data_IF_565680558008
#
_entry.id   IF_565680558008
#
_cell.length_a   1.000
_cell.length_b   1.000
_cell.length_c   1.000
_cell.angle_alpha   90.00
_cell.angle_beta   90.00
_cell.angle_gamma   90.00
#
_symmetry.space_group_name_H-M   'P 1'
#
loop_
_entity.id
_entity.type
_entity.pdbx_description
1 polymer ?
#
# COMPACT_ATOMS: atom_id res chain seq x y z
N UNK A 1 -5.83 18.46 -22.06
CA UNK A 1 -5.84 17.76 -20.93
C UNK A 1 -3.89 16.97 -21.12
N UNK A 2 -3.07 17.22 -21.33
CA UNK A 2 -1.68 16.68 -21.08
C UNK A 2 -0.43 17.32 -20.35
N UNK A 3 -0.73 18.23 -19.81
CA UNK A 3 0.15 18.99 -18.75
C UNK A 3 0.52 18.22 -17.47
N UNK A 4 -0.43 17.79 -16.48
CA UNK A 4 -0.15 16.60 -15.56
C UNK A 4 0.66 15.23 -15.90
N UNK A 5 -0.08 14.88 -16.72
CA UNK A 5 0.76 13.86 -17.28
C UNK A 5 1.89 13.12 -17.84
N UNK A 6 2.11 14.94 -18.24
CA UNK A 6 3.92 14.88 -18.34
C UNK A 6 4.62 14.64 -17.69
N UNK A 7 4.40 15.31 -16.28
CA UNK A 7 5.10 15.56 -15.17
C UNK A 7 5.15 14.52 -14.41
N UNK A 8 4.42 13.32 -14.31
CA UNK A 8 4.59 11.85 -13.80
C UNK A 8 5.02 11.21 -14.68
N UNK A 9 5.68 9.67 -13.74
CA UNK A 9 5.77 8.80 -14.39
C UNK A 9 4.58 7.79 -15.34
N UNK A 10 4.30 6.81 -16.29
CA UNK A 10 3.20 6.62 -16.40
C UNK A 10 2.33 5.52 -15.60
N UNK A 11 4.04 5.11 -14.55
CA UNK A 11 3.49 3.83 -13.98
C UNK A 11 2.53 4.24 -12.47
N UNK A 12 2.09 3.57 -11.90
CA UNK A 12 1.40 3.55 -10.67
C UNK A 12 1.83 2.77 -9.63
N UNK A 13 1.90 2.86 -8.51
CA UNK A 13 1.83 2.20 -7.05
C UNK A 13 0.38 2.04 -6.96
N UNK A 14 -0.60 0.89 -6.79
CA UNK A 14 -1.60 1.24 -6.38
C UNK A 14 -1.76 -0.07 -4.81
N UNK A 15 -2.08 1.02 -3.77
CA UNK A 15 -2.05 0.14 -2.76
C UNK A 15 -3.45 -0.90 -2.90
N UNK A 16 -4.63 -0.66 -3.25
CA UNK A 16 -5.37 -1.94 -3.33
C UNK A 16 -5.00 -2.77 -4.07
N UNK A 17 -4.10 -2.61 -5.17
CA UNK A 17 -3.49 -4.14 -5.55
C UNK A 17 -3.15 -5.13 -4.63
N UNK A 18 -2.48 -4.52 -3.73
CA UNK A 18 -1.76 -4.75 -2.68
C UNK A 18 -2.48 -5.32 -1.72
N UNK A 19 -3.55 -4.48 -1.74
CA UNK A 19 -5.19 -5.38 -0.52
C UNK A 19 -5.57 -6.55 -0.97
N UNK A 20 -5.15 -6.41 -1.87
CA UNK A 20 -6.58 -7.73 -2.53
C UNK A 20 -5.60 -9.14 -2.87
N UNK A 21 -4.24 -8.99 -2.88
CA UNK A 21 -3.28 -9.76 -2.62
C UNK A 21 -3.41 -10.34 -1.25
N UNK A 22 -3.43 -9.56 -0.40
CA UNK A 22 -2.89 -10.01 1.08
C UNK A 22 -4.34 -10.44 1.33
N UNK A 23 -5.38 -10.14 1.08
CA UNK A 23 -6.68 -10.75 1.48
C UNK A 23 -6.71 -12.23 1.00
N UNK A 24 -6.41 -12.52 0.08
CA UNK A 24 -6.00 -13.67 -0.93
C UNK A 24 -5.30 -14.69 -0.37
N UNK A 25 -3.88 -14.12 0.01
CA UNK A 25 -2.88 -14.72 0.18
C UNK A 25 -2.08 -14.92 1.44
N UNK A 26 -2.71 -14.09 2.02
CA UNK A 26 -2.19 -13.29 3.81
C UNK A 26 -3.62 -13.29 4.63
N UNK A 27 -4.59 -14.17 4.83
CA UNK A 27 -5.87 -13.86 5.41
C UNK A 27 -5.76 -13.63 6.90
N UNK A 28 -4.96 -14.08 7.50
CA UNK A 28 -4.48 -13.66 9.02
C UNK A 28 -3.73 -12.48 8.97
N UNK A 29 -2.70 -12.08 8.14
CA UNK A 29 -2.10 -10.61 7.96
C UNK A 29 -2.93 -9.81 7.87
N UNK A 30 -3.90 -9.72 6.71
CA UNK A 30 -4.98 -8.91 6.34
C UNK A 30 -6.29 -8.41 7.16
N UNK A 31 -6.49 -9.45 8.47
CA UNK A 31 -7.50 -9.46 9.40
C UNK A 31 -6.76 -8.71 10.30
N UNK A 32 -5.14 -8.48 10.12
CA UNK A 32 -4.04 -7.24 11.66
C UNK A 32 -3.97 -5.79 10.68
N UNK A 33 -4.67 -6.16 9.49
CA UNK A 33 -4.07 -4.09 8.88
C UNK A 33 -5.15 -3.25 9.88
N UNK A 34 -4.60 -1.93 9.65
CA UNK A 34 -4.83 -0.81 10.39
C UNK A 34 -6.11 -0.42 9.43
N UNK A 35 -6.81 0.17 10.40
CA UNK A 35 -8.55 0.20 9.68
C UNK A 35 -8.32 1.35 9.12
N UNK A 36 -9.03 2.47 8.26
CA UNK A 36 -8.77 3.88 8.04
C UNK A 36 -9.60 4.22 8.69
N UNK A 37 -9.28 5.90 8.99
CA UNK A 37 -10.27 6.58 10.67
C UNK A 37 -10.95 7.29 9.61
N UNK A 38 -11.04 7.35 8.17
CA UNK A 38 -11.97 7.87 7.38
C UNK A 38 -12.58 9.37 7.16
N UNK A 39 -11.58 10.23 7.94
CA UNK A 39 -11.65 11.40 7.86
C UNK A 39 -12.11 12.53 6.70
N UNK A 40 -12.42 12.15 5.38
CA UNK A 40 -12.98 12.79 4.43
C UNK A 40 -11.88 13.65 3.77
N UNK A 41 -10.68 13.88 4.02
CA UNK A 41 -9.62 14.59 3.44
C UNK A 41 -8.55 14.36 2.54
N UNK A 42 -8.60 14.76 1.75
CA UNK A 42 -7.54 14.02 0.83
C UNK A 42 -5.97 13.38 1.43
N UNK A 43 -5.74 14.48 2.03
CA UNK A 43 -3.99 14.42 2.33
C UNK A 43 -4.33 13.50 3.63
N UNK A 44 -5.36 13.01 4.39
CA UNK A 44 -5.08 11.90 5.69
C UNK A 44 -5.70 10.43 4.77
N UNK A 45 -6.38 10.89 3.85
CA UNK A 45 -6.69 9.45 2.68
C UNK A 45 -5.80 8.81 2.48
N UNK A 46 -4.07 10.02 1.73
CA UNK A 46 -3.15 9.98 1.28
C UNK A 46 -2.43 9.12 2.56
N UNK A 47 -2.26 9.51 3.58
CA UNK A 47 -1.43 9.46 4.54
C UNK A 47 -1.75 7.95 5.44
N UNK A 48 -3.38 7.34 5.23
CA UNK A 48 -3.53 6.45 5.61
C UNK A 48 -3.07 5.04 4.75
N UNK A 49 -3.24 5.65 3.47
CA UNK A 49 -2.97 4.93 2.13
C UNK A 49 -1.38 4.35 2.10
N UNK A 50 -0.50 5.85 2.84
CA UNK A 50 1.04 5.15 2.55
C UNK A 50 1.53 4.28 3.90
N UNK A 51 0.41 4.17 5.02
CA UNK A 51 0.98 3.33 6.28
C UNK A 51 0.07 2.17 5.96
N UNK A 52 -1.12 2.06 5.26
CA UNK A 52 -1.59 0.84 4.91
C UNK A 52 -0.48 0.08 3.85
N UNK A 53 0.23 0.63 3.14
CA UNK A 53 1.35 0.20 2.43
C UNK A 53 2.51 -0.39 2.85
N UNK A 54 2.62 0.79 4.58
CA UNK A 54 3.78 0.12 5.03
C UNK A 54 3.58 -1.34 5.97
N UNK A 55 2.34 -1.35 6.60
CA UNK A 55 1.99 -2.25 7.15
C UNK A 55 2.26 -3.45 6.19
N UNK A 56 1.47 -3.90 4.80
CA UNK A 56 1.55 -5.28 4.03
C UNK A 56 3.01 -5.48 4.14
N UNK A 57 4.08 -3.71 3.48
CA UNK A 57 5.68 -3.86 3.07
C UNK A 57 6.24 -4.83 4.59
N UNK A 58 5.87 -4.26 5.92
CA UNK A 58 6.71 -5.39 6.73
C UNK A 58 6.04 -6.71 7.08
N UNK A 59 4.75 -6.90 6.63
CA UNK A 59 3.98 -8.54 7.08
C UNK A 59 4.14 -9.74 5.91
N UNK A 60 3.87 -8.67 4.47
CA UNK A 60 3.78 -10.09 3.34
C UNK A 60 4.44 -9.87 2.63
N UNK A 61 5.73 -8.75 2.59
CA UNK A 61 6.70 -8.93 1.54
C UNK A 61 7.97 -9.71 2.24
N UNK A 62 9.21 -9.85 1.57
CA UNK A 62 10.10 -10.59 1.84
C UNK A 62 11.10 -9.39 2.48
N UNK A 63 11.42 -9.12 3.84
CA UNK A 63 12.60 -8.60 4.14
C UNK A 63 13.88 -8.64 2.98
N UNK A 64 14.14 -7.59 2.97
CA UNK A 64 15.50 -6.56 2.11
C UNK A 64 16.94 -7.64 2.98
N UNK A 65 16.96 -7.50 4.23
CA UNK A 65 18.13 -7.94 4.54
C UNK A 65 18.12 -9.41 5.00
N UNK A 66 16.85 -10.54 4.50
CA UNK A 66 16.92 -11.70 4.84
C UNK A 66 16.93 -12.69 3.42
N UNK A 67 18.15 -12.40 3.06
CA UNK A 67 19.07 -13.07 1.66
C UNK A 67 20.09 -12.74 1.29
N UNK A 68 21.02 -13.10 1.10
CA UNK A 68 22.00 -14.41 1.70
C UNK A 68 22.88 -14.24 2.14
N UNK A 69 22.91 -15.65 2.81
CA UNK A 69 24.01 -16.12 3.79
C UNK A 69 23.45 -18.22 3.72
#
# INVERSE_FOLDING_TARGET
MARLDSHLHYRIVDVSTVKELASRWFPEEYAKAPDKKGTHRALDDIRESIEELRYYRSVIFRDKNSGDS
#
